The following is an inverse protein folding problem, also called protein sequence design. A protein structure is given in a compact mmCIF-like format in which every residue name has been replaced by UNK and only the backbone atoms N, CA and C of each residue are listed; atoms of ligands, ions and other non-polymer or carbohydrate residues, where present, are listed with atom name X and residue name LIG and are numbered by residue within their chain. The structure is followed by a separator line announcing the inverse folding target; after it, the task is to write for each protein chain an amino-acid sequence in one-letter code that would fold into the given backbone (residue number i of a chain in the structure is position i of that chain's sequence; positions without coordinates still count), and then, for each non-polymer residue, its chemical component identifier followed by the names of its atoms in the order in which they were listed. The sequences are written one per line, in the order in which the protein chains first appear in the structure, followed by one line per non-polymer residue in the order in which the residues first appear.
data_IF_791867775121
#
_entry.id   IF_791867775121
#
_cell.length_a   1.000
_cell.length_b   1.000
_cell.length_c   1.000
_cell.angle_alpha   90.00
_cell.angle_beta   90.00
_cell.angle_gamma   90.00
#
_symmetry.space_group_name_H-M   'P 1'
#
loop_
_entity.id
_entity.type
_entity.pdbx_description
1 polymer ?
#
# COMPACT_ATOMS: atom_id res chain seq x y z
N UNK A 1 17.37 41.33 16.14
CA UNK A 1 15.78 41.05 16.66
C UNK A 1 15.38 40.44 15.01
N UNK A 2 16.03 41.27 13.99
CA UNK A 2 15.44 40.49 12.83
C UNK A 2 15.97 38.94 12.10
N UNK A 3 17.20 38.35 12.88
CA UNK A 3 17.63 37.32 12.60
C UNK A 3 16.33 36.65 13.32
N UNK A 4 16.12 36.46 14.12
CA UNK A 4 14.90 35.37 14.71
C UNK A 4 14.40 35.12 13.84
N UNK A 5 13.07 36.23 13.08
CA UNK A 5 12.15 35.91 12.17
C UNK A 5 12.78 35.09 10.92
N UNK A 6 14.16 35.62 10.17
CA UNK A 6 14.60 34.75 9.17
C UNK A 6 14.61 33.07 9.56
N UNK A 7 15.22 32.96 10.68
CA UNK A 7 15.85 31.61 11.28
C UNK A 7 13.88 31.06 11.54
N UNK A 8 13.11 31.40 12.22
CA UNK A 8 11.76 31.03 12.41
C UNK A 8 11.23 30.79 10.70
N UNK A 9 11.38 31.84 9.70
CA UNK A 9 10.74 31.10 8.42
C UNK A 9 11.32 30.09 7.92
N UNK A 10 12.81 30.16 8.07
CA UNK A 10 13.50 29.18 7.65
C UNK A 10 12.66 27.87 7.95
N UNK A 11 13.14 27.55 9.75
CA UNK A 11 12.81 26.37 10.04
C UNK A 11 11.40 26.03 9.57
N UNK A 12 9.79 26.79 9.43
CA UNK A 12 8.97 27.06 9.18
C UNK A 12 8.44 26.52 7.40
N UNK A 13 9.44 26.82 6.58
CA UNK A 13 9.80 26.58 5.17
C UNK A 13 10.43 24.88 5.18
N UNK A 14 11.23 24.62 5.69
CA UNK A 14 11.60 23.22 6.16
C UNK A 14 10.63 22.31 7.20
N UNK A 15 9.66 23.01 7.91
CA UNK A 15 8.58 22.30 8.39
C UNK A 15 7.35 21.86 7.20
N UNK A 16 7.67 22.49 6.11
CA UNK A 16 6.28 21.91 5.31
C UNK A 16 7.11 21.29 4.01
N UNK A 17 8.26 20.53 4.06
CA UNK A 17 8.75 20.31 3.16
C UNK A 17 9.78 19.06 3.66
N UNK A 18 9.74 18.71 4.55
CA UNK A 18 9.64 16.90 4.81
C UNK A 18 8.45 15.62 3.96
N UNK A 19 9.28 16.04 2.85
CA UNK A 19 7.98 15.44 1.40
C UNK A 19 9.17 14.20 1.66
N UNK A 20 9.58 13.31 2.54
CA UNK A 20 10.81 11.97 3.18
C UNK A 20 9.79 11.03 3.42
N UNK A 21 8.91 10.03 1.68
CA UNK A 21 9.60 8.92 1.92
C UNK A 21 8.34 8.16 2.12
N UNK A 22 7.31 8.61 2.58
CA UNK A 22 5.89 7.80 2.92
C UNK A 22 4.11 8.45 2.90
N UNK A 23 4.26 8.18 1.36
CA UNK A 23 2.74 8.55 0.95
C UNK A 23 1.60 7.72 1.04
N UNK A 24 2.06 7.10 2.18
CA UNK A 24 0.83 6.03 2.61
C UNK A 24 -0.09 6.54 4.17
N UNK A 25 -1.11 6.28 3.85
CA UNK A 25 -1.62 6.60 5.23
C UNK A 25 -2.16 5.28 6.28
N UNK A 26 -1.92 5.87 7.00
CA UNK A 26 -1.50 4.76 8.34
C UNK A 26 -2.23 5.24 9.63
N UNK A 27 -3.35 4.22 9.70
CA UNK A 27 -4.83 4.37 10.66
C UNK A 27 -4.82 3.45 11.61
N UNK A 28 -4.89 3.86 12.97
CA UNK A 28 -4.76 2.50 14.18
C UNK A 28 -6.37 3.05 14.58
N UNK A 29 -7.17 1.69 14.71
CA UNK A 29 -8.51 1.80 14.94
C UNK A 29 -8.80 1.84 16.60
N UNK A 30 -7.67 1.72 17.68
CA UNK A 30 -7.57 1.80 18.89
C UNK A 30 -7.34 3.48 19.16
N UNK A 31 -7.00 3.82 18.57
CA UNK A 31 -6.56 5.73 18.52
C UNK A 31 -7.94 6.47 19.10
N UNK A 32 -8.42 6.91 20.41
CA UNK A 32 -9.64 7.26 20.62
C UNK A 32 -9.42 8.77 19.48
N UNK A 33 -8.32 9.09 19.22
CA UNK A 33 -9.00 10.47 18.58
C UNK A 33 -9.65 9.83 16.59
N UNK A 34 -8.89 9.20 16.18
CA UNK A 34 -9.73 8.47 15.02
C UNK A 34 -10.69 7.68 15.11
N UNK A 35 -11.12 6.95 15.88
CA UNK A 35 -12.37 6.19 16.37
C UNK A 35 -13.31 7.09 16.22
N UNK A 36 -14.23 6.55 15.33
CA UNK A 36 -15.57 7.47 15.21
C UNK A 36 -15.60 8.38 14.39
N UNK A 37 -14.43 8.33 13.69
CA UNK A 37 -13.73 9.72 12.57
C UNK A 37 -14.82 9.48 11.54
N UNK A 38 -15.71 10.22 10.68
CA UNK A 38 -16.31 9.95 9.62
C UNK A 38 -15.61 10.30 8.23
N UNK A 39 -14.52 10.61 8.34
CA UNK A 39 -14.65 11.55 6.94
C UNK A 39 -13.02 11.53 7.08
N UNK A 40 -11.75 10.69 6.41
CA UNK A 40 -10.33 11.29 6.01
C UNK A 40 -10.42 10.91 4.60
N UNK A 41 -10.55 12.49 3.90
CA UNK A 41 -10.26 12.54 2.86
C UNK A 41 -9.32 12.47 1.89
N UNK A 42 -9.28 11.90 1.06
CA UNK A 42 -8.04 10.95 0.57
C UNK A 42 -7.25 12.17 -0.57
N UNK A 43 -6.96 13.28 -0.57
CA UNK A 43 -6.66 14.11 -1.81
C UNK A 43 -5.86 13.51 -2.51
N UNK A 44 -4.75 13.59 -1.99
CA UNK A 44 -3.34 12.67 -2.22
C UNK A 44 -2.58 11.52 -2.01
N UNK A 45 -3.61 10.84 -1.27
CA UNK A 45 -3.18 9.09 -0.83
C UNK A 45 -3.96 8.37 -1.28
N UNK A 46 -2.74 7.48 -2.47
CA UNK A 46 -3.66 6.66 -3.31
C UNK A 46 -3.31 4.94 -2.51
N UNK A 47 -2.69 4.93 -0.88
CA UNK A 47 -2.43 3.75 -0.38
C UNK A 47 -2.32 4.02 0.69
N UNK A 48 -3.16 3.14 2.06
CA UNK A 48 -2.71 3.12 2.73
C UNK A 48 -2.93 1.67 3.45
N UNK A 49 -2.74 1.87 5.27
CA UNK A 49 -2.62 0.80 6.47
C UNK A 49 -3.55 1.41 7.22
N UNK A 50 -4.75 0.05 7.52
CA UNK A 50 -5.55 0.59 8.69
C UNK A 50 -5.27 -0.89 9.54
N UNK A 51 -4.97 -0.77 11.11
CA UNK A 51 -4.64 -1.53 12.06
C UNK A 51 -5.25 -1.41 13.09
N UNK A 52 -6.04 -2.97 13.29
CA UNK A 52 -6.41 -2.83 14.91
C UNK A 52 -6.01 -2.01 15.84
N UNK A 53 -5.16 -1.42 16.45
CA UNK A 53 -4.18 -0.94 17.00
C UNK A 53 -2.58 -0.81 16.85
N UNK A 54 -2.55 0.21 17.89
CA UNK A 54 -0.96 1.05 17.82
C UNK A 54 0.26 0.08 18.02
N UNK A 55 0.12 -1.37 18.43
CA UNK A 55 1.34 -1.94 18.75
C UNK A 55 0.78 -3.34 18.10
N UNK A 56 -0.07 -2.91 17.15
CA UNK A 56 0.00 -4.49 16.10
C UNK A 56 1.30 -5.04 15.33
N UNK A 57 2.33 -4.65 14.94
CA UNK A 57 3.55 -4.84 14.78
C UNK A 57 4.38 -5.50 15.79
N UNK A 58 4.24 -5.54 16.86
CA UNK A 58 5.08 -5.58 18.02
C UNK A 58 4.30 -6.96 18.49
N UNK A 59 3.27 -7.90 17.87
CA UNK A 59 2.48 -8.76 18.52
C UNK A 59 1.59 -8.46 19.56
N UNK A 60 1.37 -7.38 20.25
CA UNK A 60 0.10 -7.32 21.02
C UNK A 60 -1.14 -7.33 21.00
N UNK A 61 -2.00 -7.63 22.02
CA UNK A 61 -3.35 -7.23 21.88
C UNK A 61 -3.72 -6.31 21.56
N UNK A 62 -5.05 -6.55 21.30
CA UNK A 62 -5.69 -5.12 21.15
C UNK A 62 -6.94 -5.31 22.73
N UNK A 63 -7.16 -3.97 22.89
CA UNK A 63 -8.02 -3.83 24.02
C UNK A 63 -9.80 -4.29 23.84
N UNK A 64 -10.26 -4.88 24.75
CA UNK A 64 -11.55 -5.51 24.73
C UNK A 64 -12.11 -4.47 25.21
N UNK A 65 -13.63 -4.89 24.57
CA UNK A 65 -15.17 -3.75 24.28
C UNK A 65 -14.79 -2.27 23.63
N UNK A 66 -14.02 -2.41 22.68
CA UNK A 66 -13.95 -1.86 21.74
C UNK A 66 -14.95 -1.64 20.50
N UNK A 67 -15.07 0.02 20.39
CA UNK A 67 -16.62 -0.36 19.45
C UNK A 67 -15.74 0.62 18.45
N UNK A 68 -15.47 0.39 17.75
CA UNK A 68 -14.75 1.47 16.21
C UNK A 68 -14.91 1.64 14.88
N UNK A 69 -15.53 2.75 14.34
CA UNK A 69 -15.92 3.03 13.57
C UNK A 69 -14.67 3.91 12.36
N UNK A 70 -14.29 3.41 11.47
CA UNK A 70 -13.25 4.59 10.24
C UNK A 70 -14.07 4.53 8.86
N UNK A 71 -15.09 5.83 8.99
CA UNK A 71 -15.41 5.95 6.75
C UNK A 71 -13.92 7.03 6.31
N UNK A 72 -14.04 6.18 5.47
CA UNK A 72 -12.66 6.70 3.99
C UNK A 72 -13.38 6.99 3.18
N UNK A 73 -13.50 8.62 2.31
CA UNK A 73 -13.94 9.17 1.77
C UNK A 73 -12.92 9.65 0.33
N UNK A 74 -13.12 8.85 -0.59
CA UNK A 74 -12.22 8.92 -1.66
C UNK A 74 -13.23 9.94 -2.92
N UNK A 75 -12.23 10.30 -3.56
CA UNK A 75 -13.02 11.40 -4.98
C UNK A 75 -13.87 10.40 -5.60
N UNK A 76 -14.70 11.01 -6.11
CA UNK A 76 -15.50 10.46 -7.33
C UNK A 76 -14.80 9.63 -8.38
N UNK A 77 -15.04 8.36 -8.74
CA UNK A 77 -14.77 7.30 -9.77
C UNK A 77 -13.64 6.88 -9.36
N UNK A 78 -12.88 7.19 -7.84
CA UNK A 78 -11.50 6.27 -7.87
C UNK A 78 -12.69 5.12 -7.39
N UNK A 79 -11.79 3.87 -7.62
CA UNK A 79 -11.81 2.57 -6.93
C UNK A 79 -11.29 2.33 -6.15
N UNK A 80 -11.37 1.22 -5.11
CA UNK A 80 -10.45 0.60 -4.34
C UNK A 80 -10.34 -0.89 -3.85
N UNK A 81 -8.98 -1.52 -3.74
CA UNK A 81 -8.47 -2.56 -3.68
C UNK A 81 -8.43 -2.57 -2.15
N UNK A 82 -9.40 -3.12 -1.48
CA UNK A 82 -9.00 -3.66 0.07
C UNK A 82 -8.41 -5.25 0.41
N UNK A 83 -7.32 -5.50 0.63
CA UNK A 83 -6.52 -6.98 1.24
C UNK A 83 -6.51 -6.78 2.56
N UNK A 84 -6.91 -7.64 3.14
CA UNK A 84 -6.94 -8.46 4.97
C UNK A 84 -5.46 -9.31 4.65
N UNK A 85 -4.95 -8.62 6.18
CA UNK A 85 -3.54 -9.48 6.90
C UNK A 85 -4.15 -10.17 8.44
N UNK A 86 -3.81 -11.64 8.49
CA UNK A 86 -4.06 -11.54 10.10
C UNK A 86 -2.83 -12.15 10.69
N UNK A 87 -2.31 -11.57 12.01
CA UNK A 87 -1.25 -12.16 12.38
C UNK A 87 -1.60 -13.39 12.59
N UNK A 88 -0.76 -14.66 12.17
CA UNK A 88 -0.87 -16.10 12.00
C UNK A 88 -0.89 -16.74 13.50
N UNK A 89 -1.10 -15.91 14.71
CA UNK A 89 -1.17 -16.19 15.88
C UNK A 89 -2.30 -17.36 16.19
N UNK A 90 -2.15 -18.29 16.64
CA UNK A 90 -2.99 -19.52 17.02
C UNK A 90 -4.02 -19.21 17.94
N UNK A 91 -4.63 -18.20 18.42
CA UNK A 91 -6.19 -17.77 18.58
C UNK A 91 -6.32 -17.69 17.94
N UNK A 92 -7.44 -18.99 17.72
CA UNK A 92 -8.80 -18.48 16.51
C UNK A 92 -9.63 -17.23 17.75
N UNK A 93 -10.16 -16.15 16.86
CA UNK A 93 -11.48 -16.00 16.98
C UNK A 93 -12.57 -16.34 16.70
N UNK A 94 -13.36 -16.79 17.41
CA UNK A 94 -15.13 -17.19 17.03
C UNK A 94 -15.52 -17.33 15.51
N UNK A 95 -16.30 -18.51 14.75
CA UNK A 95 -16.22 -18.19 13.40
C UNK A 95 -17.90 -17.48 13.50
N UNK A 96 -18.13 -16.49 12.27
CA UNK A 96 -18.86 -15.65 12.24
C UNK A 96 -20.23 -16.43 11.88
N UNK A 97 -20.20 -17.63 11.36
CA UNK A 97 -21.14 -18.85 11.09
C UNK A 97 -22.52 -18.90 12.06
N UNK A 98 -22.38 -18.42 13.28
CA UNK A 98 -23.78 -18.66 13.90
C UNK A 98 -24.10 -17.25 13.79
N UNK A 99 -25.74 -17.21 13.55
CA UNK A 99 -26.35 -15.60 13.44
C UNK A 99 -26.55 -15.70 15.14
N UNK A 100 -26.79 -16.56 16.24
CA UNK A 100 -26.97 -16.82 17.55
C UNK A 100 -25.47 -15.73 18.01
N UNK A 101 -24.26 -16.04 17.01
CA UNK A 101 -23.43 -15.47 18.04
C UNK A 101 -22.70 -14.09 17.54
N UNK A 102 -23.56 -13.71 16.09
CA UNK A 102 -23.29 -12.31 15.24
C UNK A 102 -23.23 -11.16 16.46
N UNK A 103 -23.52 -11.23 17.60
CA UNK A 103 -23.59 -10.02 18.31
C UNK A 103 -22.50 -9.98 19.84
N UNK A 104 -22.14 -11.01 20.08
CA UNK A 104 -21.16 -11.65 21.04
C UNK A 104 -19.21 -12.01 21.11
N UNK A 105 -19.24 -12.11 19.68
CA UNK A 105 -17.68 -12.09 19.12
C UNK A 105 -17.08 -10.64 18.72
N UNK A 106 -15.73 -10.84 18.89
CA UNK A 106 -14.67 -9.76 17.67
C UNK A 106 -15.41 -9.90 16.46
N UNK A 107 -15.43 -8.65 15.61
CA UNK A 107 -15.81 -9.13 14.31
C UNK A 107 -15.33 -7.11 13.75
N UNK A 108 -15.16 -7.48 12.56
CA UNK A 108 -14.32 -6.24 11.20
C UNK A 108 -15.73 -6.55 10.49
N UNK A 109 -16.19 -5.35 10.09
CA UNK A 109 -17.39 -5.52 9.00
C UNK A 109 -16.96 -4.05 8.33
N UNK A 110 -16.97 -5.18 6.79
CA UNK A 110 -16.55 -3.76 5.84
C UNK A 110 -17.92 -3.28 5.18
N UNK A 111 -17.73 -2.38 4.82
CA UNK A 111 -19.66 -1.97 4.39
C UNK A 111 -19.21 -0.62 3.30
N UNK A 112 -19.91 -0.99 1.96
CA UNK A 112 -19.89 -0.46 0.66
C UNK A 112 -20.86 0.61 1.27
N UNK A 113 -20.38 2.12 1.51
CA UNK A 113 -20.82 3.21 1.70
C UNK A 113 -20.77 3.94 3.49
N UNK A 114 -21.23 4.55 3.54
CA UNK A 114 -21.34 4.54 5.28
C UNK A 114 -21.96 3.46 6.01
N UNK A 115 -22.18 3.79 7.09
CA UNK A 115 -22.56 2.82 8.55
C UNK A 115 -23.86 2.00 7.84
N UNK A 116 -24.77 2.85 6.99
CA UNK A 116 -25.95 2.00 7.04
C UNK A 116 -25.69 1.59 5.85
N UNK A 117 -24.32 1.16 4.97
CA UNK A 117 -24.38 1.12 3.12
C UNK A 117 -24.22 -0.37 3.11
N UNK A 118 -24.24 -0.96 1.94
CA UNK A 118 -24.65 -2.92 1.66
C UNK A 118 -22.98 -2.84 2.35
N UNK A 119 -24.00 -4.15 2.96
CA UNK A 119 -22.19 -4.53 4.15
C UNK A 119 -21.93 -6.05 3.30
N UNK A 120 -20.47 -5.69 2.80
CA UNK A 120 -19.36 -6.49 1.65
C UNK A 120 -18.82 -7.51 2.36
N UNK A 121 -18.55 -7.58 3.92
CA UNK A 121 -18.08 -8.52 4.43
C UNK A 121 -18.04 -8.28 5.68
N UNK A 122 -18.50 -9.59 6.25
CA UNK A 122 -17.67 -9.53 7.52
C UNK A 122 -16.83 -10.68 8.31
N UNK A 123 -15.61 -9.82 8.70
CA UNK A 123 -14.60 -11.13 9.41
C UNK A 123 -14.29 -11.14 10.47
N UNK A 124 -14.08 -12.32 11.35
CA UNK A 124 -14.11 -13.25 12.48
C UNK A 124 -13.27 -14.53 12.28
N UNK A 125 -13.26 -15.11 13.02
CA UNK A 125 -12.76 -16.55 13.29
C UNK A 125 -11.19 -16.12 12.92
N UNK A 126 -10.53 -17.50 12.91
CA UNK A 126 -9.44 -17.21 12.02
C UNK A 126 -9.98 -18.30 11.15
N UNK A 127 -10.46 -17.11 10.32
CA UNK A 127 -11.06 -16.73 9.03
C UNK A 127 -9.84 -17.62 7.68
N UNK A 128 -10.23 -19.23 8.10
CA UNK A 128 -8.90 -20.18 7.35
C UNK A 128 -9.33 -20.59 6.25
N UNK A 129 -10.88 -20.28 5.47
CA UNK A 129 -10.86 -19.82 4.24
C UNK A 129 -9.83 -19.21 3.30
N UNK A 130 -8.99 -20.63 2.87
CA UNK A 130 -7.44 -19.97 2.48
C UNK A 130 -7.52 -18.48 1.36
N UNK A 131 -7.58 -17.73 2.17
CA UNK A 131 -7.96 -15.92 1.44
C UNK A 131 -5.97 -15.98 0.84
N UNK A 132 -5.70 -16.72 0.01
CA UNK A 132 -4.53 -16.42 -1.13
C UNK A 132 -4.78 -14.83 -1.36
N UNK A 133 -4.40 -13.90 0.13
CA UNK A 133 -3.47 -13.14 -0.48
C UNK A 133 -4.33 -11.76 -1.65
N UNK A 134 -5.24 -11.62 -1.87
CA UNK A 134 -5.32 -11.04 -3.34
C UNK A 134 -6.81 -10.90 -3.59
N UNK A 135 -7.62 -10.72 -2.27
CA UNK A 135 -9.49 -10.64 -2.53
C UNK A 135 -9.15 -9.18 -2.70
N UNK A 136 -9.14 -8.22 -3.53
CA UNK A 136 -9.61 -7.06 -3.67
C UNK A 136 -10.85 -7.05 -3.86
N UNK A 137 -11.73 -6.30 -2.49
CA UNK A 137 -12.83 -6.08 -2.64
C UNK A 137 -12.98 -4.61 -3.07
N UNK A 138 -13.87 -4.82 -4.47
CA UNK A 138 -14.10 -3.84 -5.44
C UNK A 138 -15.04 -2.58 -4.81
N UNK A 139 -15.31 -1.71 -4.34
CA UNK A 139 -15.87 -0.59 -3.53
C UNK A 139 -16.69 -0.02 -5.08
N UNK A 140 -17.63 -0.16 -4.96
CA UNK A 140 -18.59 0.48 -6.31
C UNK A 140 -19.01 2.07 -5.76
N UNK A 141 -18.44 2.60 -4.41
CA UNK A 141 -18.80 4.06 -4.01
C UNK A 141 -17.53 4.59 -3.63
N UNK A 142 -17.84 5.59 -3.32
CA UNK A 142 -16.26 6.50 -3.23
C UNK A 142 -16.16 6.60 -1.67
N UNK A 143 -17.28 6.06 -1.27
CA UNK A 143 -17.49 5.89 0.57
C UNK A 143 -16.85 4.79 0.94
N UNK A 144 -16.18 4.13 2.26
CA UNK A 144 -16.58 3.14 2.91
C UNK A 144 -16.14 3.30 4.07
N UNK A 145 -16.57 2.00 4.84
CA UNK A 145 -16.77 2.22 5.97
C UNK A 145 -16.02 0.82 6.89
N UNK A 146 -14.99 0.66 7.70
CA UNK A 146 -14.70 -0.09 8.68
C UNK A 146 -15.22 -0.40 9.69
N UNK A 147 -16.51 -1.07 10.32
CA UNK A 147 -17.24 -1.10 11.90
C UNK A 147 -15.86 -2.10 12.48
N UNK A 148 -15.16 -2.09 13.19
CA UNK A 148 -14.65 -2.85 14.35
C UNK A 148 -14.96 -2.89 15.73
N UNK A 149 -15.34 -4.32 15.89
CA UNK A 149 -15.94 -4.56 17.28
C UNK A 149 -15.19 -5.56 18.17
N UNK A 150 -14.89 -5.53 19.03
CA UNK A 150 -14.27 -6.07 20.48
C UNK A 150 -14.80 -6.39 21.10
N UNK A 151 -14.55 -7.98 22.10
CA UNK A 151 -15.27 -8.30 23.36
C UNK A 151 -14.06 -8.98 24.08
N UNK A 152 -12.90 -9.95 22.77
CA UNK A 152 -12.30 -10.47 24.07
C UNK A 152 -10.46 -9.90 23.75
N UNK A 153 -9.80 -10.20 24.36
CA UNK A 153 -8.24 -9.95 23.76
C UNK A 153 -7.58 -10.66 22.65
N UNK A 154 -7.09 -10.02 21.27
CA UNK A 154 -6.65 -10.99 20.54
C UNK A 154 -5.59 -9.89 19.97
N UNK A 155 -4.68 -10.67 18.65
CA UNK A 155 -3.56 -9.48 18.23
C UNK A 155 -4.21 -9.07 16.95
N UNK A 156 -5.29 -9.06 17.08
CA UNK A 156 -6.14 -8.04 15.92
C UNK A 156 -5.89 -8.34 14.24
N UNK A 157 -5.92 -7.15 13.32
CA UNK A 157 -5.57 -7.13 11.93
C UNK A 157 -4.68 -6.02 11.47
N UNK A 158 -4.67 -6.20 10.08
CA UNK A 158 -4.23 -4.98 9.35
C UNK A 158 -4.86 -5.46 7.93
N UNK A 159 -5.32 -4.03 7.31
CA UNK A 159 -5.85 -3.82 6.01
C UNK A 159 -5.32 -2.91 5.27
N UNK A 160 -4.69 -3.33 4.23
CA UNK A 160 -4.02 -2.46 3.52
C UNK A 160 -5.05 -2.33 2.30
N UNK A 161 -5.00 -1.05 1.90
CA UNK A 161 -5.75 -0.61 0.52
C UNK A 161 -4.98 0.42 -0.19
N UNK A 162 -5.33 -0.11 -1.74
CA UNK A 162 -5.15 0.52 -2.82
C UNK A 162 -5.94 1.55 -3.59
N UNK A 163 -5.89 2.81 -4.11
CA UNK A 163 -6.72 3.39 -4.45
C UNK A 163 -6.43 3.09 -6.33
N UNK A 164 -7.65 2.92 -7.10
CA UNK A 164 -7.39 3.22 -8.31
C UNK A 164 -8.43 3.48 -9.29
N UNK A 165 -8.11 3.95 -10.50
CA UNK A 165 -8.90 4.31 -11.77
C UNK A 165 -8.82 3.11 -12.65
N UNK A 166 -10.07 3.01 -13.29
CA UNK A 166 -10.34 2.38 -14.05
C UNK A 166 -9.93 3.08 -15.80
N UNK A 167 -9.29 1.70 -16.30
CA UNK A 167 -8.66 2.68 -17.88
C UNK A 167 -9.97 2.42 -18.94
N UNK A 168 -9.70 4.00 -19.39
CA UNK A 168 -11.23 4.20 -20.68
C UNK A 168 -10.21 3.72 -21.68
N UNK A 169 -10.79 2.95 -22.96
CA UNK A 169 -10.95 2.37 -24.18
C UNK A 169 -9.34 2.02 -23.89
N UNK A 170 -8.61 1.48 -22.81
CA UNK A 170 -7.41 1.02 -22.40
C UNK A 170 -6.11 2.24 -22.60
N UNK A 171 -6.91 3.10 -21.49
CA UNK A 171 -5.79 4.24 -21.58
C UNK A 171 -6.07 4.40 -19.83
N UNK A 172 -4.89 4.69 -19.45
CA UNK A 172 -5.05 5.48 -18.03
C UNK A 172 -5.31 7.59 -18.30
N UNK A 173 -6.76 7.72 -17.48
CA UNK A 173 -7.15 9.29 -18.06
C UNK A 173 -6.02 10.23 -17.77
N UNK A 174 -4.71 9.84 -16.80
CA UNK A 174 -3.91 10.60 -15.91
C UNK A 174 -2.32 10.11 -16.57
N UNK A 175 -1.94 11.31 -17.24
CA UNK A 175 -0.78 10.43 -17.34
C UNK A 175 0.48 10.37 -16.50
N UNK A 176 0.16 10.85 -14.74
CA UNK A 176 0.76 10.37 -13.92
C UNK A 176 0.71 9.12 -12.90
N UNK A 177 -0.31 8.19 -13.99
CA UNK A 177 -0.62 7.00 -13.78
C UNK A 177 -0.12 5.36 -14.54
N UNK A 178 0.11 4.28 -14.01
CA UNK A 178 0.51 3.28 -14.65
C UNK A 178 -0.37 2.30 -14.85
N UNK A 179 -0.93 1.75 -15.94
CA UNK A 179 -1.76 0.83 -16.01
C UNK A 179 -1.25 -0.39 -15.87
N UNK A 180 -2.21 -1.13 -15.16
CA UNK A 180 -1.79 -2.56 -15.17
C UNK A 180 -2.50 -3.70 -16.29
N UNK A 181 -2.40 -4.49 -16.12
CA UNK A 181 -2.74 -5.21 -16.82
C UNK A 181 -4.07 -5.59 -17.15
N UNK A 182 -5.00 -5.60 -15.70
CA UNK A 182 -5.92 -5.65 -15.24
C UNK A 182 -6.77 -4.62 -15.68
N UNK A 183 -6.52 -3.55 -16.07
CA UNK A 183 -6.99 -2.09 -17.04
C UNK A 183 -7.64 -1.31 -15.47
N UNK A 184 -6.13 -1.41 -14.17
CA UNK A 184 -6.27 -0.67 -12.57
C UNK A 184 -5.27 0.56 -13.24
N UNK A 185 -5.59 1.63 -12.77
CA UNK A 185 -4.93 2.32 -13.10
C UNK A 185 -4.08 3.01 -12.00
N UNK A 186 -3.15 2.83 -11.62
CA UNK A 186 -2.26 3.09 -10.39
C UNK A 186 -1.60 4.43 -10.34
N UNK A 187 -1.47 5.12 -9.10
CA UNK A 187 -0.44 5.75 -9.15
C UNK A 187 1.18 5.81 -9.49
N UNK A 188 1.81 6.03 -10.34
CA UNK A 188 2.93 5.93 -10.50
C UNK A 188 4.36 6.26 -9.81
N UNK A 189 3.70 6.58 -9.03
CA UNK A 189 4.62 6.82 -7.48
C UNK A 189 4.83 5.08 -7.23
N UNK A 190 2.99 4.29 -7.02
CA UNK A 190 3.40 3.19 -6.24
C UNK A 190 3.79 1.78 -7.17
N UNK A 191 4.38 1.70 -8.20
CA UNK A 191 5.54 1.13 -9.03
C UNK A 191 6.73 0.42 -8.25
N UNK A 192 7.38 1.60 -7.79
CA UNK A 192 9.19 1.49 -7.38
C UNK A 192 8.92 1.08 -5.97
N UNK A 193 7.84 0.66 -5.26
CA UNK A 193 7.34 0.09 -4.29
C UNK A 193 8.05 -1.48 -4.86
N UNK A 194 8.13 -2.64 -3.76
CA UNK A 194 8.19 -4.41 -3.54
C UNK A 194 6.89 -4.66 -3.43
N UNK A 195 5.81 -4.36 -3.72
CA UNK A 195 4.51 -5.23 -3.46
C UNK A 195 3.53 -4.35 -4.56
N UNK A 196 2.60 -5.71 -4.43
CA UNK A 196 1.75 -5.69 -5.52
C UNK A 196 0.68 -4.82 -5.72
N UNK A 197 0.58 -3.34 -6.16
CA UNK A 197 -0.55 -2.66 -5.92
C UNK A 197 -1.99 -2.71 -7.15
N UNK A 198 -1.12 -3.39 -7.99
CA UNK A 198 -1.97 -3.87 -9.49
C UNK A 198 -3.38 -4.93 -9.33
N UNK A 199 -2.59 -5.94 -7.98
CA UNK A 199 -3.03 -6.97 -8.10
C UNK A 199 -3.02 -8.16 -8.85
N UNK A 200 -2.23 -7.80 -9.67
CA UNK A 200 -2.27 -9.37 -11.00
C UNK A 200 -0.32 -9.17 -11.32
N UNK A 201 0.48 -8.19 -10.80
CA UNK A 201 1.86 -8.20 -10.65
C UNK A 201 2.43 -7.76 -12.07
N UNK A 202 1.44 -6.61 -12.72
CA UNK A 202 2.00 -6.17 -14.12
C UNK A 202 3.09 -5.34 -14.26
N UNK A 203 2.79 -4.30 -13.07
CA UNK A 203 3.43 -3.36 -12.57
C UNK A 203 5.43 -3.90 -12.44
N UNK A 204 5.51 -4.80 -11.75
CA UNK A 204 6.96 -5.17 -10.93
C UNK A 204 8.20 -5.80 -12.13
N UNK A 205 7.03 -5.90 -12.62
CA UNK A 205 8.30 -6.65 -13.94
C UNK A 205 8.06 -5.47 -15.01
N UNK A 206 7.42 -4.32 -14.88
CA UNK A 206 7.50 -3.30 -16.47
C UNK A 206 9.16 -2.37 -16.64
N UNK A 207 9.07 -2.12 -17.28
CA UNK A 207 10.14 -1.31 -17.85
C UNK A 207 9.83 0.03 -17.53
N UNK A 208 8.66 0.61 -17.19
CA UNK A 208 8.30 1.83 -16.47
C UNK A 208 9.01 1.80 -15.10
N UNK A 209 8.64 0.59 -14.19
CA UNK A 209 9.48 0.52 -12.87
C UNK A 209 11.18 0.77 -12.97
N UNK A 210 11.47 -0.02 -13.89
CA UNK A 210 12.91 -0.19 -14.34
C UNK A 210 13.74 1.39 -14.44
N UNK A 211 12.87 1.97 -15.30
CA UNK A 211 13.67 3.33 -15.66
C UNK A 211 13.27 4.57 -15.02
N UNK A 212 11.53 4.41 -14.18
CA UNK A 212 11.30 5.25 -13.20
C UNK A 212 12.13 5.25 -12.05
N UNK A 213 12.16 3.79 -11.38
CA UNK A 213 12.57 3.70 -10.06
C UNK A 213 14.10 4.18 -9.77
N UNK A 214 15.10 3.66 -11.01
CA UNK A 214 15.86 4.44 -11.23
C UNK A 214 16.63 5.29 -10.98
N UNK A 215 15.78 6.40 -11.83
CA UNK A 215 15.86 7.44 -11.62
C UNK A 215 15.67 8.41 -10.06
N UNK A 216 14.54 7.64 -9.43
CA UNK A 216 14.73 7.87 -8.15
C UNK A 216 15.95 7.74 -7.06
N UNK A 217 16.22 6.50 -7.26
CA UNK A 217 17.90 5.90 -6.57
C UNK A 217 18.83 7.10 -6.55
N UNK A 218 19.33 7.20 -8.03
CA UNK A 218 20.50 8.22 -8.65
C UNK A 218 19.83 10.00 -7.78
N UNK A 219 18.81 10.13 -7.56
CA UNK A 219 18.46 10.91 -6.51
C UNK A 219 18.98 11.47 -5.39
N UNK A 220 18.41 10.76 -4.84
CA UNK A 220 18.57 10.48 -3.25
C UNK A 220 20.17 10.21 -3.06
N UNK A 221 20.85 9.16 -3.77
CA UNK A 221 22.29 9.20 -4.04
C UNK A 221 23.34 10.44 -4.08
N UNK A 222 22.43 11.60 -4.97
CA UNK A 222 22.78 13.09 -4.96
C UNK A 222 22.82 13.74 -3.90
N UNK A 223 21.25 13.90 -3.45
CA UNK A 223 21.21 14.34 -2.06
C UNK A 223 22.36 14.01 -1.29
N UNK A 224 22.37 12.62 -0.69
CA UNK A 224 23.32 11.87 0.17
C UNK A 224 25.06 12.57 0.18
N UNK A 225 25.41 12.68 -1.32
CA UNK A 225 26.66 13.22 -1.62
C UNK A 225 26.99 14.89 -1.30
N UNK A 226 26.13 15.54 -0.78
CA UNK A 226 26.06 17.30 -0.60
C UNK A 226 26.51 17.20 0.84
N UNK A 227 26.05 16.37 1.76
CA UNK A 227 26.55 16.17 3.25
C UNK A 227 27.97 15.54 3.74
N UNK A 228 28.46 15.29 2.41
CA UNK A 228 29.61 14.34 2.22
C UNK A 228 30.94 15.04 1.54
N UNK A 229 32.08 15.85 2.45
CA UNK A 229 33.03 16.26 1.63
C UNK A 229 33.77 15.31 1.89
N UNK A 230 33.74 14.34 0.27
CA UNK A 230 34.94 13.19 0.21
C UNK A 230 34.62 13.17 -1.29
N UNK A 231 35.30 13.98 -2.07
CA UNK A 231 35.44 14.25 -3.99
C UNK A 231 36.61 13.08 -3.99
N UNK A 232 36.58 12.13 -3.96
CA UNK A 232 37.05 10.98 -4.80
C UNK A 232 36.55 9.18 -5.14
N UNK A 233 36.55 9.40 -6.32
CA UNK A 233 35.87 7.90 -6.68
C UNK A 233 34.20 8.21 -6.92
N UNK A 234 33.81 9.03 -8.02
CA UNK A 234 32.45 8.70 -8.99
C UNK A 234 32.38 7.92 -9.64
N UNK A 235 33.07 7.76 -10.54
CA UNK A 235 33.60 7.00 -11.92
C UNK A 235 33.28 5.46 -11.74
N UNK A 236 33.95 5.48 -10.21
CA UNK A 236 33.98 4.09 -9.64
C UNK A 236 32.68 3.37 -9.84
N UNK A 237 32.03 4.16 -8.72
CA UNK A 237 31.00 3.85 -8.27
C UNK A 237 29.33 3.44 -9.53
N UNK A 238 29.68 4.10 -10.38
CA UNK A 238 28.95 3.97 -11.37
C UNK A 238 28.67 2.86 -12.18
N UNK A 239 30.33 2.56 -12.31
CA UNK A 239 30.47 1.21 -12.96
C UNK A 239 30.26 -0.20 -12.21
N UNK A 240 29.79 -0.05 -10.73
CA UNK A 240 30.16 -0.99 -9.99
C UNK A 240 28.06 -1.48 -10.00
N UNK A 241 27.58 -0.18 -10.02
CA UNK A 241 26.25 -0.54 -9.85
C UNK A 241 25.76 -1.06 -11.15
N UNK A 242 26.17 -0.82 -12.06
CA UNK A 242 25.81 -1.24 -13.79
C UNK A 242 26.13 -2.69 -14.13
N UNK A 243 27.37 -3.46 -13.34
CA UNK A 243 27.86 -4.59 -13.42
C UNK A 243 27.62 -5.65 -12.42
N UNK A 244 26.35 -5.58 -11.62
CA UNK A 244 25.42 -6.37 -10.93
C UNK A 244 24.34 -7.35 -12.23
N UNK A 245 24.86 -8.19 -13.02
CA UNK A 245 24.18 -9.03 -13.70
C UNK A 245 23.56 -10.27 -12.63
N UNK A 246 22.37 -10.62 -12.53
CA UNK A 246 21.72 -11.82 -12.38
C UNK A 246 22.78 -13.39 -12.39
N UNK A 247 23.35 -14.37 -11.80
CA UNK A 247 23.43 -15.04 -12.28
C UNK A 247 22.55 -15.94 -12.06
N UNK A 248 21.73 -16.16 -13.35
CA UNK A 248 21.13 -17.66 -13.52
C UNK A 248 21.68 -18.56 -14.57
N UNK A 249 22.17 -19.82 -14.46
CA UNK A 249 22.73 -20.20 -15.17
C UNK A 249 21.73 -21.32 -15.95
N UNK A 250 21.53 -20.63 -17.48
CA UNK A 250 20.71 -21.65 -18.36
C UNK A 250 21.84 -22.34 -19.39
N UNK A 251 21.55 -23.63 -19.21
CA UNK A 251 22.41 -24.49 -20.40
C UNK A 251 21.78 -24.03 -22.14
N UNK A 252 22.95 -23.52 -22.67
CA UNK A 252 22.92 -23.18 -24.01
C UNK A 252 23.37 -24.58 -24.74
N UNK A 253 22.29 -25.44 -24.94
CA UNK A 253 22.82 -26.75 -26.17
C UNK A 253 22.92 -25.56 -27.50
N UNK A 254 23.87 -25.72 -28.39
CA UNK A 254 23.81 -25.54 -29.43
C UNK A 254 22.64 -25.69 -30.63
N UNK A 255 23.16 -24.59 -31.59
CA UNK A 255 22.68 -25.27 -33.24
C UNK A 255 22.97 -23.69 -33.83
N UNK A 256 23.99 -24.60 -34.53
CA UNK A 256 24.56 -23.53 -35.91
C UNK A 256 24.56 -24.00 -36.55
N UNK A 257 24.31 -23.58 -37.85
CA UNK A 257 24.02 -24.23 -39.21
C UNK A 257 23.05 -23.73 -40.27
N UNK A 258 22.53 -22.84 -40.92
CA UNK A 258 23.25 -22.88 -42.19
C UNK A 258 23.81 -21.69 -43.24
N UNK A 259 24.70 -22.45 -43.95
CA UNK A 259 25.66 -21.69 -44.55
C UNK A 259 24.58 -21.02 -46.03
N UNK A 260 25.25 -20.04 -46.51
CA UNK A 260 24.55 -19.12 -47.26
C UNK A 260 25.82 -19.82 -48.62
N UNK A 261 25.12 -20.32 -50.01
CA UNK A 261 25.94 -20.18 -51.19
C UNK A 261 25.32 -19.99 -52.23
N UNK A 262 25.53 -19.06 -52.90
CA UNK A 262 24.91 -18.40 -54.20
C UNK A 262 24.95 -19.39 -55.37
N UNK A 263 24.70 -19.64 -56.06
CA UNK A 263 24.62 -19.46 -57.45
C UNK A 263 23.18 -19.78 -58.42
#
# INVERSE_FOLDING_TARGET
MWFYFYLLFIISLNLKYANTAENELKLYMDNQTLCNQEIINLKNIHRGRIYSHINYHNKHFYFPDNHCTVTIKTKKRVWMSLEYFQSNSSSSFPRCTDAKYAGNDDRLQIIDGYKNGSMLRIICGKDTDKFFDRTSLILKSSIFTIDWRTKSQSFGFELKFVLYDLAVDGQCLNFDQFQCKNRRCIDKSLICYDEDYCGDKSHENSLEKKTLCAMRLSEQVLFDNDNNDQTENMEENFLKLTKRRPHSKANLVELWGVRTRFS
#
